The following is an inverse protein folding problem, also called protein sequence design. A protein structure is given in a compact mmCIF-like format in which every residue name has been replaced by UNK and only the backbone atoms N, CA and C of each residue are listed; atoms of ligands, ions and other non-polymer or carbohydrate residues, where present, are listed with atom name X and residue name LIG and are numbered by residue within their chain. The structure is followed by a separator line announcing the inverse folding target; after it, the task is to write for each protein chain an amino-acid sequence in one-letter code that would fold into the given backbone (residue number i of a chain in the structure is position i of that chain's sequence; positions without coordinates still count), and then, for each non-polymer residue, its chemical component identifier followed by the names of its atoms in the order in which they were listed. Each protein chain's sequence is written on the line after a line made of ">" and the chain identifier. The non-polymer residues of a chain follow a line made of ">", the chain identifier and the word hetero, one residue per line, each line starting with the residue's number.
data_IF_725309886240
#
_entry.id   IF_725309886240
#
_cell.length_a   1.000
_cell.length_b   1.000
_cell.length_c   1.000
_cell.angle_alpha   90.00
_cell.angle_beta   90.00
_cell.angle_gamma   90.00
#
_symmetry.space_group_name_H-M   'P 1'
#
loop_
_entity.id
_entity.type
_entity.pdbx_description
1 polymer ?
#
# COMPACT_ATOMS: atom_id res chain seq x y z
N UNK A 1 44.56 -20.04 -35.92
CA UNK A 1 43.88 -19.93 -37.32
C UNK A 1 42.80 -19.00 -37.11
N UNK A 2 42.95 -17.94 -37.60
CA UNK A 2 42.12 -16.38 -37.18
C UNK A 2 40.86 -16.61 -38.55
N UNK A 3 39.53 -16.61 -37.48
CA UNK A 3 38.45 -16.59 -38.49
C UNK A 3 37.72 -14.76 -38.19
N UNK A 4 37.96 -14.42 -39.77
CA UNK A 4 37.61 -13.30 -39.86
C UNK A 4 35.89 -12.83 -40.14
N UNK A 5 35.21 -12.49 -38.95
CA UNK A 5 34.13 -11.72 -38.68
C UNK A 5 34.14 -10.63 -39.75
N UNK A 6 33.21 -10.90 -40.60
CA UNK A 6 33.21 -9.52 -41.61
C UNK A 6 31.74 -8.69 -41.04
N UNK A 7 31.60 -7.57 -41.47
CA UNK A 7 30.88 -6.40 -41.05
C UNK A 7 29.14 -6.78 -41.94
N UNK A 8 28.90 -7.41 -41.94
CA UNK A 8 27.56 -7.97 -42.42
C UNK A 8 25.97 -8.49 -41.70
N UNK A 9 27.13 -8.85 -40.53
CA UNK A 9 26.52 -9.59 -39.33
C UNK A 9 25.47 -8.55 -38.44
N UNK A 10 25.48 -7.60 -38.39
CA UNK A 10 24.91 -6.63 -37.17
C UNK A 10 23.59 -6.22 -37.19
N UNK A 11 22.66 -6.66 -38.05
CA UNK A 11 21.78 -5.81 -37.79
C UNK A 11 20.57 -6.95 -38.36
N UNK A 12 20.78 -8.23 -38.16
CA UNK A 12 19.61 -8.83 -37.84
C UNK A 12 19.32 -10.24 -36.64
N UNK A 13 18.93 -8.88 -35.34
CA UNK A 13 19.09 -9.67 -33.87
C UNK A 13 17.83 -8.67 -33.41
N UNK A 14 16.92 -7.98 -34.01
CA UNK A 14 16.06 -7.60 -33.34
C UNK A 14 14.44 -8.46 -33.67
N UNK A 15 14.43 -9.61 -32.87
CA UNK A 15 13.85 -10.49 -33.17
C UNK A 15 12.21 -9.52 -32.51
N UNK A 16 11.16 -10.16 -33.01
CA UNK A 16 9.79 -9.10 -33.11
C UNK A 16 9.65 -8.67 -31.63
N UNK A 17 10.00 -9.77 -30.59
CA UNK A 17 9.72 -9.62 -29.16
C UNK A 17 10.21 -8.68 -28.71
N UNK A 18 11.61 -8.28 -28.79
CA UNK A 18 12.35 -7.18 -28.52
C UNK A 18 11.77 -5.57 -28.96
N UNK A 19 11.05 -5.54 -30.06
CA UNK A 19 10.59 -4.71 -30.10
C UNK A 19 9.12 -4.28 -29.47
N UNK A 20 8.66 -5.01 -29.05
CA UNK A 20 7.39 -5.13 -28.31
C UNK A 20 8.15 -4.88 -26.72
N UNK A 21 8.63 -5.17 -26.44
CA UNK A 21 9.69 -5.04 -24.91
C UNK A 21 9.71 -3.06 -25.39
N UNK A 22 10.47 -2.62 -26.31
CA UNK A 22 11.16 -1.34 -26.36
C UNK A 22 9.53 -0.11 -26.75
N UNK A 23 8.92 -0.95 -27.41
CA UNK A 23 7.51 -0.29 -27.34
C UNK A 23 6.47 0.16 -25.86
N UNK A 24 6.72 -0.82 -25.20
CA UNK A 24 6.45 -1.03 -23.59
C UNK A 24 6.90 -0.14 -23.27
N UNK A 25 8.23 -0.09 -23.01
CA UNK A 25 9.32 1.00 -22.41
C UNK A 25 9.28 2.16 -22.75
N UNK A 26 8.75 2.46 -23.76
CA UNK A 26 8.51 3.65 -24.42
C UNK A 26 7.51 4.47 -24.36
N UNK A 27 6.27 3.23 -23.66
CA UNK A 27 5.02 3.92 -23.23
C UNK A 27 4.23 4.55 -24.08
N UNK A 28 4.17 4.84 -25.53
CA UNK A 28 3.54 5.55 -26.17
C UNK A 28 2.12 5.02 -26.22
N UNK A 29 1.60 3.56 -25.93
CA UNK A 29 0.29 3.19 -25.86
C UNK A 29 0.03 3.47 -24.46
N UNK A 30 0.35 4.29 -23.55
CA UNK A 30 -0.25 4.26 -22.55
C UNK A 30 -1.05 4.86 -21.96
N UNK A 31 -1.45 5.81 -23.27
CA UNK A 31 -3.47 6.22 -22.40
C UNK A 31 -4.12 5.38 -23.05
N UNK A 32 -4.14 3.69 -23.40
CA UNK A 32 -5.36 2.88 -23.51
C UNK A 32 -4.74 1.74 -22.99
N UNK A 33 -3.75 1.18 -22.30
CA UNK A 33 -3.47 0.51 -21.85
C UNK A 33 -3.75 1.10 -20.25
N UNK A 34 -4.60 -0.07 -18.99
CA UNK A 34 -5.17 -0.21 -17.96
C UNK A 34 -3.83 -0.17 -17.01
N UNK A 35 -2.69 0.10 -17.61
CA UNK A 35 -1.18 0.05 -17.34
C UNK A 35 -0.94 0.89 -15.72
N UNK A 36 -0.49 0.13 -14.78
CA UNK A 36 0.13 0.80 -13.65
C UNK A 36 1.41 2.21 -13.28
N UNK A 37 1.83 2.18 -14.93
CA UNK A 37 2.71 2.64 -14.91
C UNK A 37 2.77 4.53 -14.63
N UNK A 38 1.56 5.74 -14.84
CA UNK A 38 1.12 6.97 -14.49
C UNK A 38 1.03 6.64 -12.80
N UNK A 39 0.49 5.87 -12.69
CA UNK A 39 0.02 5.59 -10.95
C UNK A 39 0.78 5.47 -10.23
N UNK A 40 2.19 5.01 -10.37
CA UNK A 40 3.38 4.91 -10.03
C UNK A 40 4.36 6.08 -10.60
N UNK A 41 4.25 7.17 -11.19
CA UNK A 41 5.09 7.70 -12.12
C UNK A 41 5.51 9.14 -10.39
N UNK A 42 6.53 8.85 -9.64
CA UNK A 42 7.00 9.78 -9.02
C UNK A 42 7.24 10.93 -8.84
N UNK A 43 7.06 11.46 -9.90
CA UNK A 43 6.86 12.93 -10.18
C UNK A 43 5.34 13.82 -9.69
N UNK A 44 4.40 12.47 -9.87
CA UNK A 44 3.49 12.72 -9.56
C UNK A 44 2.69 12.64 -8.45
N UNK A 45 3.76 12.49 -7.39
CA UNK A 45 3.75 12.05 -5.74
C UNK A 45 3.89 13.30 -5.09
N UNK A 46 2.98 13.82 -4.01
CA UNK A 46 2.77 14.82 -3.21
C UNK A 46 4.08 15.57 -2.84
N UNK A 47 4.40 16.80 -2.79
CA UNK A 47 5.26 17.47 -2.10
C UNK A 47 4.89 17.95 -0.60
N UNK A 48 3.62 17.93 -0.67
CA UNK A 48 2.93 18.64 0.79
C UNK A 48 2.02 17.26 1.25
N UNK A 49 1.15 17.31 2.49
CA UNK A 49 0.19 16.71 3.18
C UNK A 49 -1.10 17.91 2.72
N UNK A 50 -1.74 17.09 2.32
CA UNK A 50 -3.05 17.28 1.82
C UNK A 50 -3.91 17.57 3.49
N UNK A 51 -4.90 18.17 3.18
CA UNK A 51 -6.29 17.99 4.37
C UNK A 51 -7.42 18.16 4.15
N UNK A 52 -7.84 16.94 4.07
CA UNK A 52 -9.40 16.08 3.07
C UNK A 52 -9.74 15.97 4.39
N UNK A 53 -9.93 16.63 5.74
CA UNK A 53 -10.37 16.64 6.79
C UNK A 53 -10.96 15.53 7.53
N UNK A 54 -9.79 14.87 7.36
CA UNK A 54 -9.24 13.10 7.97
C UNK A 54 -10.46 12.21 8.19
N UNK A 55 -10.28 12.40 6.71
CA UNK A 55 -10.90 10.96 5.40
C UNK A 55 -10.77 10.07 5.93
N UNK A 56 -10.93 9.10 6.20
CA UNK A 56 -10.07 7.63 6.37
C UNK A 56 -10.27 6.77 5.11
N UNK A 57 -9.26 5.77 5.02
CA UNK A 57 -9.42 4.82 4.06
C UNK A 57 -8.94 3.34 4.55
N UNK A 58 -9.54 2.46 4.27
CA UNK A 58 -9.46 0.95 4.51
C UNK A 58 -9.75 -0.37 3.69
N UNK A 59 -8.91 -0.31 2.66
CA UNK A 59 -9.89 -1.42 1.30
C UNK A 59 -8.68 -2.64 1.90
N UNK A 60 -9.96 -3.71 2.11
CA UNK A 60 -8.95 -4.86 2.19
C UNK A 60 -9.47 -6.62 1.83
N UNK A 61 -8.77 -7.44 2.18
CA UNK A 61 -9.41 -8.64 1.12
C UNK A 61 -9.69 -9.36 2.52
N UNK A 62 -10.49 -10.58 2.43
CA UNK A 62 -10.63 -11.52 3.50
C UNK A 62 -9.88 -13.14 2.68
N UNK A 63 -9.33 -13.27 3.58
CA UNK A 63 -8.60 -14.98 3.23
C UNK A 63 -8.94 -15.92 3.20
N UNK A 64 -9.70 -16.77 2.81
CA UNK A 64 -10.62 -18.15 3.38
C UNK A 64 -10.15 -18.86 3.74
N UNK A 65 -10.10 -19.45 5.04
CA UNK A 65 -9.32 -20.37 5.93
C UNK A 65 -9.43 -21.65 5.17
N UNK A 66 -10.53 -21.81 4.47
CA UNK A 66 -10.38 -23.72 4.02
C UNK A 66 -9.57 -23.67 3.02
N UNK A 67 -8.98 -22.86 2.84
CA UNK A 67 -7.64 -22.58 1.48
C UNK A 67 -6.79 -22.87 1.72
N UNK A 68 -5.97 -23.28 3.25
CA UNK A 68 -4.94 -23.52 3.53
C UNK A 68 -4.90 -25.12 4.21
N UNK A 69 -4.05 -25.96 4.62
CA UNK A 69 -4.09 -27.07 5.19
C UNK A 69 -3.45 -27.11 7.04
N UNK A 70 -2.74 -25.93 7.10
CA UNK A 70 -2.29 -25.83 8.24
C UNK A 70 -3.13 -25.14 9.11
N UNK A 71 -3.59 -26.09 10.58
CA UNK A 71 -4.20 -25.50 11.72
C UNK A 71 -4.50 -24.07 11.94
N UNK A 72 -3.10 -23.74 12.31
CA UNK A 72 -2.38 -22.37 12.89
C UNK A 72 -2.79 -21.17 11.57
N UNK A 73 -2.72 -21.88 10.79
CA UNK A 73 -2.46 -20.43 9.71
C UNK A 73 -3.83 -20.37 8.94
N UNK A 74 -5.46 -21.49 9.23
CA UNK A 74 -6.00 -21.06 9.52
C UNK A 74 -6.84 -20.44 10.68
N UNK A 75 -6.46 -20.94 11.47
CA UNK A 75 -7.03 -19.96 12.85
C UNK A 75 -6.31 -18.42 12.37
N UNK A 76 -4.67 -17.93 12.14
CA UNK A 76 -4.18 -16.59 11.62
C UNK A 76 -5.26 -16.20 10.87
N UNK A 77 -6.08 -16.79 9.96
CA UNK A 77 -6.70 -16.48 8.65
C UNK A 77 -8.13 -15.63 9.26
N UNK A 78 -8.68 -16.42 10.18
CA UNK A 78 -10.46 -16.23 10.82
C UNK A 78 -10.19 -15.39 11.23
N UNK A 79 -9.10 -14.96 12.82
CA UNK A 79 -8.38 -14.26 13.18
C UNK A 79 -8.58 -12.47 12.64
N UNK A 80 -7.39 -12.58 11.47
CA UNK A 80 -7.15 -11.71 10.62
C UNK A 80 -8.78 -11.24 10.15
N UNK A 81 -9.31 -12.19 9.17
CA UNK A 81 -10.65 -11.97 8.64
C UNK A 81 -11.76 -10.77 9.65
N UNK A 82 -11.73 -11.74 10.71
CA UNK A 82 -12.81 -11.04 11.65
C UNK A 82 -12.11 -9.81 12.25
N UNK A 83 -11.13 -9.54 12.13
CA UNK A 83 -10.60 -8.01 12.87
C UNK A 83 -10.99 -6.74 11.51
N UNK A 84 -10.26 -7.58 10.07
CA UNK A 84 -10.87 -6.65 9.17
C UNK A 84 -12.30 -6.43 8.81
N UNK A 85 -13.09 -7.48 9.14
CA UNK A 85 -14.63 -6.71 9.16
C UNK A 85 -14.95 -5.90 10.34
N UNK A 86 -14.38 -6.12 11.94
CA UNK A 86 -14.29 -5.52 12.53
C UNK A 86 -14.33 -3.96 11.99
N UNK A 87 -12.83 -3.68 12.13
CA UNK A 87 -12.25 -2.33 10.87
C UNK A 87 -13.32 -1.65 10.60
N UNK A 88 -13.55 -2.23 9.46
CA UNK A 88 -15.18 -1.89 8.08
C UNK A 88 -15.93 -1.31 9.18
N UNK A 89 -16.85 -2.38 9.54
CA UNK A 89 -17.73 -2.11 10.27
C UNK A 89 -18.20 -0.43 11.17
N UNK A 90 -17.17 -0.45 11.83
CA UNK A 90 -16.57 0.24 13.34
C UNK A 90 -16.55 1.82 12.48
N UNK A 91 -15.50 1.51 11.29
CA UNK A 91 -15.37 2.88 10.38
C UNK A 91 -16.33 3.74 9.58
N UNK A 92 -17.01 2.48 8.99
CA UNK A 92 -18.37 2.78 8.33
C UNK A 92 -19.13 3.03 9.47
N UNK A 93 -19.80 3.27 10.63
CA UNK A 93 -21.18 3.47 11.46
C UNK A 93 -20.64 4.34 12.16
N UNK A 94 -19.08 5.35 12.42
CA UNK A 94 -18.50 6.07 13.08
C UNK A 94 -17.93 7.20 12.28
N UNK A 95 -17.48 7.32 10.92
CA UNK A 95 -17.31 8.45 10.19
C UNK A 95 -17.29 8.47 8.82
N UNK A 96 -19.17 8.21 8.44
CA UNK A 96 -19.43 8.76 7.50
C UNK A 96 -18.70 9.45 6.36
N UNK A 97 -18.54 9.01 5.45
CA UNK A 97 -17.34 9.74 4.42
C UNK A 97 -16.45 9.22 3.93
N UNK A 98 -15.80 8.44 5.02
CA UNK A 98 -14.80 7.36 4.79
C UNK A 98 -14.85 6.56 3.71
N UNK A 99 -13.77 5.87 3.18
CA UNK A 99 -13.48 4.64 1.82
C UNK A 99 -13.81 3.85 2.59
N UNK A 100 -14.37 2.90 2.52
CA UNK A 100 -13.96 1.50 3.38
C UNK A 100 -14.89 0.33 2.70
N UNK A 101 -13.96 -1.20 2.78
CA UNK A 101 -14.83 -1.93 2.35
C UNK A 101 -13.95 -3.14 2.07
N UNK A 102 -14.41 -4.56 1.67
CA UNK A 102 -13.69 -5.73 1.34
C UNK A 102 -13.71 -5.96 0.06
N UNK A 103 -12.60 -6.68 -0.76
CA UNK A 103 -12.68 -7.44 -2.16
C UNK A 103 -13.91 -7.72 -2.67
N UNK A 104 -14.89 -7.99 -3.13
CA UNK A 104 -15.66 -8.92 -3.97
C UNK A 104 -15.35 -10.10 -3.75
N UNK A 105 -15.10 -10.85 -3.39
CA UNK A 105 -15.00 -12.91 -2.99
C UNK A 105 -16.25 -13.59 -2.55
N UNK A 106 -16.37 -14.57 -3.20
CA UNK A 106 -17.09 -15.54 -1.92
C UNK A 106 -17.03 -15.50 -1.12
N UNK A 107 -16.03 -15.39 -0.49
CA UNK A 107 -15.93 -15.91 1.12
C UNK A 107 -16.31 -14.47 2.05
N UNK A 108 -16.04 -13.54 0.89
CA UNK A 108 -16.51 -12.19 1.55
C UNK A 108 -18.25 -11.91 1.51
N UNK A 109 -18.68 -12.22 0.02
CA UNK A 109 -20.10 -12.22 0.41
C UNK A 109 -20.83 -13.40 1.68
N UNK A 110 -20.11 -14.13 1.74
CA UNK A 110 -20.82 -15.06 2.93
C UNK A 110 -20.30 -14.33 4.52
N UNK A 111 -19.46 -14.07 4.53
CA UNK A 111 -19.00 -13.51 6.05
C UNK A 111 -19.46 -12.11 5.94
N UNK A 112 -19.24 -11.20 5.14
CA UNK A 112 -20.11 -10.01 5.33
C UNK A 112 -20.50 -9.05 4.23
N UNK A 113 -20.93 -9.70 3.61
CA UNK A 113 -22.03 -8.83 2.33
C UNK A 113 -21.99 -7.81 2.51
N UNK A 114 -22.23 -6.85 3.10
CA UNK A 114 -22.68 -5.85 3.21
C UNK A 114 -21.19 -5.05 3.03
N UNK A 115 -20.07 -5.49 3.81
CA UNK A 115 -18.79 -4.55 3.06
C UNK A 115 -17.93 -4.60 1.69
N UNK A 116 -18.67 -5.41 0.98
CA UNK A 116 -18.55 -6.07 -0.58
C UNK A 116 -18.19 -4.57 -1.23
N UNK A 117 -16.78 -4.43 -1.86
CA UNK A 117 -16.74 -3.40 -2.52
C UNK A 117 -17.32 -3.50 -4.52
N UNK A 118 -18.05 -2.27 -4.57
CA UNK A 118 -17.93 -2.39 -5.96
C UNK A 118 -16.42 -2.92 -6.92
N UNK A 119 -16.40 -3.98 -8.04
CA UNK A 119 -15.22 -4.10 -8.74
C UNK A 119 -14.46 -2.74 -9.33
N UNK A 120 -15.36 -1.77 -9.38
CA UNK A 120 -14.63 -0.26 -9.76
C UNK A 120 -13.63 -0.03 -8.59
N UNK A 121 -13.75 -0.42 -7.85
CA UNK A 121 -12.28 0.03 -6.52
C UNK A 121 -11.37 -1.05 -6.31
N UNK A 122 -11.44 -2.08 -7.52
CA UNK A 122 -10.44 -2.76 -7.29
C UNK A 122 -9.26 -2.53 -8.30
N UNK A 123 -9.46 -1.74 -9.22
CA UNK A 123 -8.19 -1.70 -9.69
C UNK A 123 -7.22 0.26 -9.03
N UNK A 124 -6.15 -0.45 -9.72
CA UNK A 124 -4.87 0.64 -8.75
C UNK A 124 -5.82 2.17 -8.85
N UNK A 125 -6.41 2.58 -10.02
CA UNK A 125 -6.29 4.39 -10.28
C UNK A 125 -7.36 4.33 -9.63
N UNK A 126 -8.57 4.08 -9.13
CA UNK A 126 -9.67 3.88 -8.20
C UNK A 126 -8.75 3.88 -6.83
N UNK A 127 -8.19 2.83 -6.69
CA UNK A 127 -7.51 3.13 -5.28
C UNK A 127 -6.10 3.91 -5.18
N UNK A 128 -5.30 4.80 -6.15
CA UNK A 128 -4.85 5.84 -5.76
C UNK A 128 -5.67 7.67 -6.10
N UNK A 129 -6.77 7.40 -6.38
CA UNK A 129 -8.01 8.30 -6.69
C UNK A 129 -8.16 8.19 -4.96
N UNK A 130 -8.71 7.38 -4.54
CA UNK A 130 -8.87 6.90 -2.92
C UNK A 130 -7.97 7.88 -2.11
N UNK A 131 -7.15 7.30 -2.14
CA UNK A 131 -5.90 7.58 -1.58
C UNK A 131 -5.46 9.20 -1.38
N UNK A 132 -5.09 9.47 -2.40
CA UNK A 132 -5.36 11.28 -2.51
C UNK A 132 -6.62 12.12 -1.94
N UNK A 133 -7.76 11.52 -1.78
CA UNK A 133 -8.60 11.96 -1.26
C UNK A 133 -9.01 11.97 0.39
N UNK A 134 -8.30 11.14 0.88
CA UNK A 134 -8.01 10.70 2.58
C UNK A 134 -7.00 11.13 3.10
N UNK A 135 -7.08 10.61 4.23
CA UNK A 135 -6.21 11.52 5.31
C UNK A 135 -5.19 10.39 6.24
N UNK A 136 -5.79 9.62 6.51
CA UNK A 136 -5.71 8.81 7.68
C UNK A 136 -5.75 7.30 6.97
N UNK A 137 -4.89 6.44 6.97
CA UNK A 137 -4.59 4.98 6.05
C UNK A 137 -4.74 3.99 7.11
N UNK A 138 -5.59 2.94 7.25
CA UNK A 138 -5.04 1.83 7.74
C UNK A 138 -4.59 0.82 7.41
N UNK A 139 -3.60 -0.10 7.84
CA UNK A 139 -2.95 -1.00 7.30
C UNK A 139 -3.05 -2.11 8.45
N UNK A 140 -3.47 -3.39 8.20
CA UNK A 140 -2.94 -4.91 8.86
C UNK A 140 -1.68 -5.83 8.15
N UNK A 141 -1.51 -6.50 9.05
CA UNK A 141 -1.07 -7.40 8.65
C UNK A 141 -1.23 -8.01 7.09
N UNK A 142 -0.26 -8.73 6.39
CA UNK A 142 -0.59 -8.99 5.12
C UNK A 142 -0.34 -10.82 5.28
N UNK A 143 0.46 -11.51 4.71
CA UNK A 143 1.04 -12.49 4.34
C UNK A 143 1.97 -12.66 5.91
N UNK A 144 2.06 -13.64 6.22
CA UNK A 144 2.99 -14.08 7.04
C UNK A 144 4.19 -13.16 7.75
N UNK A 145 3.03 -12.30 9.08
CA UNK A 145 3.89 -11.09 9.31
C UNK A 145 4.14 -10.01 8.90
N UNK A 146 4.29 -10.18 7.61
CA UNK A 146 5.11 -8.83 7.12
C UNK A 146 4.01 -7.50 7.02
N UNK A 147 4.69 -6.50 7.39
CA UNK A 147 3.96 -4.87 6.67
C UNK A 147 3.30 -5.08 5.28
N UNK A 148 2.33 -4.85 5.41
CA UNK A 148 1.33 -4.90 4.18
C UNK A 148 1.71 -3.86 3.41
N UNK A 149 2.28 -4.34 2.01
CA UNK A 149 2.65 -3.57 1.11
C UNK A 149 2.42 -1.97 0.84
N UNK A 150 0.81 -1.96 1.36
CA UNK A 150 0.23 -0.45 1.34
C UNK A 150 0.87 0.76 1.67
N UNK A 151 1.36 0.46 3.21
CA UNK A 151 2.10 1.21 4.26
C UNK A 151 3.54 2.10 3.01
N UNK A 152 3.79 1.33 2.02
CA UNK A 152 4.68 2.30 1.30
C UNK A 152 3.89 3.44 0.68
N UNK A 153 2.91 3.02 -0.26
CA UNK A 153 2.11 4.03 -0.42
C UNK A 153 1.45 4.61 0.52
N UNK A 154 0.83 4.44 1.41
CA UNK A 154 0.12 5.59 2.02
C UNK A 154 1.65 6.89 3.00
N UNK A 155 2.68 5.99 3.07
CA UNK A 155 3.94 6.96 3.24
C UNK A 155 4.19 7.81 2.53
N UNK A 156 4.14 7.65 1.17
CA UNK A 156 4.65 8.42 -0.64
C UNK A 156 3.76 9.49 -0.55
N UNK A 157 2.39 9.27 -0.11
CA UNK A 157 1.30 10.10 0.23
C UNK A 157 1.15 11.10 1.24
N UNK A 158 2.13 11.06 2.27
CA UNK A 158 2.24 11.87 3.41
C UNK A 158 0.57 11.15 4.52
N UNK A 159 0.08 10.16 4.50
CA UNK A 159 -1.09 9.87 5.47
C UNK A 159 -0.33 9.16 6.95
N UNK A 160 -1.28 9.45 7.34
CA UNK A 160 -1.29 9.16 8.97
C UNK A 160 -1.62 7.87 8.91
N UNK A 161 -0.56 6.70 9.42
CA UNK A 161 -1.67 5.41 9.56
C UNK A 161 -1.48 4.76 11.19
N UNK A 162 -2.53 4.37 10.89
CA UNK A 162 -3.28 3.14 11.97
C UNK A 162 -2.91 1.52 11.41
N UNK A 163 -2.02 0.88 12.46
CA UNK A 163 -1.44 0.16 11.91
C UNK A 163 -1.90 -1.45 12.96
N UNK A 164 -1.98 -2.36 12.10
CA UNK A 164 -2.00 -3.47 13.49
C UNK A 164 -0.51 -3.78 13.95
N UNK A 165 -0.33 -4.41 14.83
CA UNK A 165 1.52 -4.53 15.43
C UNK A 165 2.23 -4.75 14.39
N UNK A 166 3.48 -3.84 13.99
CA UNK A 166 4.70 -4.40 12.89
C UNK A 166 5.33 -5.45 13.85
N UNK A 167 5.81 -6.67 13.56
CA UNK A 167 7.08 -7.37 13.80
C UNK A 167 8.17 -7.58 13.10
N UNK A 168 8.33 -6.41 11.56
CA UNK A 168 9.62 -6.22 11.66
C UNK A 168 10.34 -4.65 11.85
N UNK A 169 11.57 -4.69 12.23
CA UNK A 169 12.03 -3.21 12.49
C UNK A 169 12.38 -3.01 11.29
N UNK A 170 12.21 -1.66 10.83
CA UNK A 170 12.37 -0.12 10.05
C UNK A 170 12.80 0.80 10.29
N UNK A 171 13.46 0.95 9.95
CA UNK A 171 15.19 1.70 10.13
C UNK A 171 14.32 3.46 10.42
N UNK A 172 14.18 3.90 11.82
CA UNK A 172 13.48 5.25 11.83
C UNK A 172 12.28 5.37 11.46
N UNK A 173 11.25 4.20 11.82
CA UNK A 173 9.95 4.11 11.48
C UNK A 173 9.48 3.74 12.83
N UNK A 174 9.13 4.87 13.49
CA UNK A 174 8.56 4.83 14.78
C UNK A 174 6.57 4.95 15.63
N UNK A 175 6.39 3.91 16.13
CA UNK A 175 5.03 4.39 16.78
C UNK A 175 5.50 5.57 17.89
N UNK A 176 4.03 6.13 17.09
CA UNK A 176 3.58 7.52 17.95
C UNK A 176 4.04 8.77 17.32
N UNK A 177 5.15 8.42 16.13
CA UNK A 177 5.45 9.33 15.58
C UNK A 177 4.81 9.00 13.91
N UNK A 178 5.42 7.81 13.34
CA UNK A 178 5.14 7.76 12.41
C UNK A 178 3.53 7.11 11.87
N UNK A 179 2.80 5.93 13.23
CA UNK A 179 2.29 5.36 13.40
C UNK A 179 1.60 5.14 13.91
N UNK A 180 0.31 4.56 14.44
CA UNK A 180 -0.61 4.40 15.78
C UNK A 180 -0.72 2.62 15.33
N UNK A 181 -0.72 1.99 16.61
CA UNK A 181 -0.78 0.68 17.10
C UNK A 181 -2.12 0.52 17.12
N UNK A 182 -2.87 -0.47 16.49
CA UNK A 182 -4.29 -0.87 17.06
C UNK A 182 -4.05 -2.35 17.12
N UNK A 183 -4.31 -2.92 18.62
CA UNK A 183 -4.64 -3.82 19.06
C UNK A 183 -5.16 -4.86 18.85
N UNK A 184 -5.15 -5.96 18.12
CA UNK A 184 -6.66 -6.95 17.78
C UNK A 184 -7.61 -7.32 18.48
N UNK A 185 -7.48 -7.33 19.41
CA UNK A 185 -8.28 -7.56 21.02
C UNK A 185 -9.65 -6.82 21.19
N UNK A 186 -9.59 -5.70 20.81
CA UNK A 186 -10.24 -4.43 21.28
C UNK A 186 -10.50 -3.80 20.23
N UNK A 187 -10.43 -4.24 18.81
CA UNK A 187 -10.62 -2.98 17.62
C UNK A 187 -11.94 -2.10 17.65
N UNK A 188 -12.95 -2.27 17.79
CA UNK A 188 -13.68 -1.51 17.62
C UNK A 188 -13.39 0.31 18.90
N UNK A 189 -13.41 -0.18 19.90
CA UNK A 189 -13.02 1.14 21.09
C UNK A 189 -11.71 1.42 21.12
N UNK A 190 -10.73 0.71 20.53
CA UNK A 190 -9.01 0.79 20.48
C UNK A 190 -8.99 2.05 19.13
N UNK A 191 -10.05 1.35 18.16
CA UNK A 191 -9.81 2.56 16.74
C UNK A 191 -10.46 3.20 16.69
N UNK A 192 -11.66 3.71 17.37
CA UNK A 192 -12.07 4.90 18.04
C UNK A 192 -11.03 6.01 18.39
N UNK A 193 -10.76 5.37 19.64
CA UNK A 193 -9.80 6.43 20.51
C UNK A 193 -8.83 7.07 19.27
N UNK A 194 -7.97 6.07 19.10
CA UNK A 194 -6.65 6.09 17.79
C UNK A 194 -6.99 7.18 16.45
N UNK A 195 -8.46 6.60 16.11
CA UNK A 195 -8.99 8.27 15.17
C UNK A 195 -8.85 9.16 15.67
N UNK A 196 -9.74 9.39 16.70
CA UNK A 196 -9.96 10.57 17.62
C UNK A 196 -8.69 11.31 18.05
N UNK A 197 -7.85 10.18 18.32
CA UNK A 197 -6.80 11.33 18.19
C UNK A 197 -5.76 11.84 17.51
N UNK A 198 -5.63 11.30 16.48
CA UNK A 198 -5.73 11.52 15.04
C UNK A 198 -6.32 13.20 14.63
N UNK A 199 -7.69 13.26 14.66
CA UNK A 199 -8.28 13.99 14.45
C UNK A 199 -8.51 15.56 15.38
N UNK A 200 -7.98 15.03 17.11
CA UNK A 200 -7.99 16.66 17.65
C UNK A 200 -6.33 16.58 17.25
N UNK A 201 -6.99 18.20 16.61
CA UNK A 201 -6.18 19.49 16.13
C UNK A 201 -5.64 18.98 15.22
N UNK A 202 -5.75 17.79 14.23
CA UNK A 202 -5.53 17.88 12.51
C UNK A 202 -4.44 17.37 12.76
N UNK A 203 -3.80 16.81 13.85
CA UNK A 203 -2.67 15.37 14.18
C UNK A 203 -2.81 14.59 13.09
N UNK A 204 -3.31 14.23 12.47
CA UNK A 204 -3.29 13.29 11.08
C UNK A 204 -2.25 14.26 9.61
N UNK A 205 -2.20 15.36 9.93
CA UNK A 205 -1.19 16.07 9.69
C UNK A 205 0.07 15.96 9.66
N UNK A 206 0.20 16.44 10.98
CA UNK A 206 1.30 15.91 11.36
C UNK A 206 1.86 14.58 11.46
N UNK A 207 1.41 14.00 11.34
CA UNK A 207 2.06 12.84 11.50
C UNK A 207 2.19 12.23 9.99
N UNK A 208 1.32 13.17 8.59
CA UNK A 208 2.04 12.90 7.76
C UNK A 208 2.88 13.52 6.88
N UNK A 209 3.32 14.69 7.31
CA UNK A 209 4.19 15.49 7.34
C UNK A 209 5.78 14.61 7.69
N UNK A 210 5.38 13.66 9.01
CA UNK A 210 6.64 13.01 9.55
C UNK A 210 6.45 12.01 8.49
N UNK A 211 5.96 11.43 8.08
CA UNK A 211 5.49 10.19 6.88
C UNK A 211 6.49 10.90 5.36
N UNK A 212 5.95 11.34 4.98
CA UNK A 212 6.02 12.01 3.59
C UNK A 212 7.78 12.36 3.80
N UNK A 213 8.07 13.09 4.88
CA UNK A 213 9.54 13.32 5.15
C UNK A 213 10.69 11.60 4.95
N UNK A 214 9.57 10.94 5.87
CA UNK A 214 10.53 9.50 6.09
C UNK A 214 10.37 8.47 4.76
N UNK A 215 8.96 8.82 3.93
CA UNK A 215 9.24 7.96 2.96
C UNK A 215 10.28 8.87 1.42
N UNK A 216 10.49 10.22 1.61
CA UNK A 216 11.71 10.28 0.83
C UNK A 216 12.82 10.61 1.51
N UNK A 217 12.87 10.21 2.23
CA UNK A 217 14.15 9.45 2.94
C UNK A 217 14.53 8.21 2.54
N UNK A 218 13.66 7.45 2.53
CA UNK A 218 13.58 5.38 2.62
C UNK A 218 13.10 5.02 1.41
N UNK A 219 12.20 5.69 1.01
CA UNK A 219 11.22 5.16 0.10
C UNK A 219 11.67 5.39 -1.59
N UNK A 220 11.86 6.79 -1.48
CA UNK A 220 12.28 7.63 -3.10
C UNK A 220 13.61 7.05 -3.98
N UNK A 221 13.06 6.56 -5.06
CA UNK A 221 14.07 5.75 -5.84
C UNK A 221 15.45 6.48 -5.47
N UNK A 222 15.45 7.84 -5.79
CA UNK A 222 16.84 8.34 -5.76
C UNK A 222 17.82 8.15 -4.49
N UNK A 223 16.77 8.19 -3.05
CA UNK A 223 17.43 8.12 -1.93
C UNK A 223 17.75 6.84 -1.58
N UNK A 224 16.95 6.04 -1.50
CA UNK A 224 16.76 4.59 -1.52
C UNK A 224 18.32 4.25 -2.68
N UNK A 225 18.63 4.56 -3.35
CA UNK A 225 19.48 4.04 -3.95
C UNK A 225 20.72 4.91 -3.33
N UNK A 226 20.73 6.01 -3.35
CA UNK A 226 22.02 7.15 -2.67
C UNK A 226 22.68 6.04 -1.00
N UNK A 227 20.97 5.71 -0.04
CA UNK A 227 21.61 5.08 0.99
C UNK A 227 21.83 3.70 0.65
N UNK A 228 21.52 2.84 -0.38
CA UNK A 228 22.26 1.45 -0.89
C UNK A 228 23.80 1.63 -1.30
N UNK A 229 24.17 2.74 -2.00
CA UNK A 229 25.74 2.96 -2.22
C UNK A 229 26.50 3.31 -1.31
N UNK A 230 25.75 4.36 -0.04
CA UNK A 230 26.43 4.69 0.66
C UNK A 230 26.82 3.53 1.72
N UNK A 231 26.04 2.61 2.06
CA UNK A 231 25.93 1.25 2.65
C UNK A 231 27.03 0.35 2.27
N UNK A 232 26.92 0.01 0.76
CA UNK A 232 27.73 -0.53 0.23
C UNK A 232 28.89 -0.19 0.39
N UNK A 233 29.27 0.81 0.32
CA UNK A 233 30.67 1.79 0.71
C UNK A 233 31.56 1.95 2.04
N UNK A 234 30.10 1.61 2.49
CA UNK A 234 30.76 1.58 4.28
C UNK A 234 31.06 -0.23 4.58
N UNK A 235 30.91 -1.51 3.60
CA UNK A 235 31.20 -2.42 4.13
C UNK A 235 32.85 -2.69 3.98
N UNK A 236 33.17 -3.24 5.45
CA UNK A 236 34.54 -3.40 5.45
C UNK A 236 35.07 -4.75 4.53
#
# INVERSE_FOLDING_TARGET
>A
MLAKIGPEGSLHLIRKKQVSEIVRILDVTAKKTNLSHHAMDIRHFPTSVADNGGKILYLSRLWDPARHTNPEEKERRRIQSETRIAICRTIRRHFPGSIVGLANEPYTQAMAPDLVLDNSFTSKLAFMKALRSTDICLADDGLGDTPGWKIGEYLMHGKAIITTPIRTVVQDFKQGRNYLELEKNRVENDLLDLINQLLINKRYTAMGNENLAWSQRYLYPDNYLKNLLHLAGEMP
#
